data_IF_601879558540
#
_entry.id   IF_601879558540
#
_cell.length_a   1.000
_cell.length_b   1.000
_cell.length_c   1.000
_cell.angle_alpha   90.00
_cell.angle_beta   90.00
_cell.angle_gamma   90.00
#
_symmetry.space_group_name_H-M   'P 1'
#
loop_
_entity.id
_entity.type
_entity.pdbx_description
1 polymer ?
#
# COMPACT_ATOMS: atom_id res chain seq x y z
N UNK A 1 -6.43 -7.90 -18.73
CA UNK A 1 -6.10 -9.17 -17.60
C UNK A 1 -5.40 -8.27 -16.34
N UNK A 2 -5.63 -8.67 -15.41
CA UNK A 2 -5.45 -7.74 -13.98
C UNK A 2 -3.78 -7.85 -14.13
N UNK A 3 -2.84 -6.94 -13.92
CA UNK A 3 -1.43 -7.05 -14.28
C UNK A 3 -1.38 -7.61 -12.86
N UNK A 4 0.04 -8.19 -12.91
CA UNK A 4 0.41 -8.91 -11.47
C UNK A 4 0.50 -7.79 -10.19
N UNK A 5 1.30 -6.40 -10.34
CA UNK A 5 0.89 -5.31 -9.67
C UNK A 5 -0.43 -5.11 -9.13
N UNK A 6 -1.62 -5.39 -9.75
CA UNK A 6 -2.85 -5.16 -9.62
C UNK A 6 -3.56 -6.17 -8.08
N UNK A 7 -3.08 -7.38 -8.59
CA UNK A 7 -3.27 -8.60 -7.86
C UNK A 7 -2.84 -8.41 -6.47
N UNK A 8 -0.99 -7.78 -6.24
CA UNK A 8 -0.58 -7.50 -5.05
C UNK A 8 -0.99 -6.58 -4.03
N UNK A 9 -2.15 -5.38 -4.96
CA UNK A 9 -2.70 -4.74 -4.50
C UNK A 9 -3.54 -5.13 -3.56
N UNK A 10 -4.28 -5.73 -4.19
CA UNK A 10 -5.62 -6.61 -3.86
C UNK A 10 -5.31 -7.53 -2.75
N UNK A 11 -4.14 -7.98 -2.76
CA UNK A 11 -3.65 -8.77 -1.89
C UNK A 11 -3.16 -8.13 -0.22
N UNK A 12 -2.46 -7.17 -0.42
CA UNK A 12 -2.28 -6.24 0.91
C UNK A 12 -3.43 -5.33 1.18
N UNK A 13 -4.36 -5.30 0.12
CA UNK A 13 -5.67 -5.14 1.41
C UNK A 13 -6.54 -6.41 1.98
N UNK A 14 -6.36 -6.97 1.38
CA UNK A 14 -7.31 -8.03 1.88
C UNK A 14 -6.58 -8.70 3.35
N UNK A 15 -5.46 -8.65 3.13
CA UNK A 15 -4.67 -9.16 4.44
C UNK A 15 -4.58 -8.00 5.30
N UNK A 16 -4.93 -6.44 5.28
CA UNK A 16 -5.62 -5.34 6.46
C UNK A 16 -6.67 -5.71 6.74
N UNK A 17 -7.90 -5.81 5.70
CA UNK A 17 -9.05 -5.91 6.10
C UNK A 17 -9.23 -7.23 7.30
N UNK A 18 -8.50 -8.15 6.83
CA UNK A 18 -8.33 -9.60 7.93
C UNK A 18 -7.86 -8.99 9.12
N UNK A 19 -7.12 -8.45 9.42
CA UNK A 19 -6.61 -7.87 10.47
C UNK A 19 -7.19 -6.96 11.21
N UNK A 20 -8.24 -6.23 10.37
CA UNK A 20 -8.70 -5.51 11.43
C UNK A 20 -10.04 -6.38 11.88
N UNK A 21 -10.40 -7.35 11.08
CA UNK A 21 -11.70 -8.20 11.86
C UNK A 21 -11.20 -8.49 12.75
N UNK A 22 -9.92 -8.93 12.89
CA UNK A 22 -9.52 -10.04 14.30
C UNK A 22 -9.52 -8.79 15.21
N UNK A 23 -9.22 -7.98 15.01
CA UNK A 23 -9.16 -6.90 16.02
C UNK A 23 -10.24 -6.47 16.61
N UNK A 24 -11.18 -6.26 15.56
CA UNK A 24 -12.90 -6.13 15.98
C UNK A 24 -13.46 -6.79 16.31
N UNK A 25 -13.21 -8.38 16.30
CA UNK A 25 -13.54 -9.48 17.04
C UNK A 25 -13.42 -9.47 18.17
N UNK A 26 -11.75 -8.91 18.91
CA UNK A 26 -11.72 -9.13 20.43
C UNK A 26 -12.22 -7.80 20.88
N UNK A 27 -12.09 -7.04 20.65
CA UNK A 27 -12.60 -5.67 20.83
C UNK A 27 -14.31 -5.52 21.33
N UNK A 28 -14.90 -6.71 20.29
CA UNK A 28 -16.58 -7.04 20.84
C UNK A 28 -16.64 -7.96 21.46
N UNK A 29 -15.94 -9.29 21.83
CA UNK A 29 -15.55 -10.13 22.23
C UNK A 29 -15.79 -10.00 24.13
N UNK A 30 -15.12 -8.52 24.06
CA UNK A 30 -15.15 -7.46 25.51
C UNK A 30 -16.17 -6.75 25.42
N UNK A 31 -17.05 -6.41 24.45
CA UNK A 31 -17.93 -5.01 24.88
C UNK A 31 -18.98 -5.58 24.31
N UNK A 32 -20.23 -5.18 24.68
CA UNK A 32 -21.45 -5.14 24.30
C UNK A 32 -22.66 -4.53 23.10
N UNK A 33 -21.52 -4.91 22.08
CA UNK A 33 -21.71 -4.10 20.84
C UNK A 33 -22.43 -5.29 19.82
N UNK A 34 -23.76 -4.97 19.36
CA UNK A 34 -24.62 -5.41 18.56
C UNK A 34 -23.72 -6.17 17.19
N UNK A 35 -23.87 -7.10 16.81
CA UNK A 35 -22.92 -8.05 15.77
C UNK A 35 -23.83 -7.03 14.48
N UNK A 36 -24.50 -6.88 14.91
CA UNK A 36 -25.63 -6.13 13.09
C UNK A 36 -24.76 -4.68 12.71
N UNK A 37 -24.06 -4.09 13.97
CA UNK A 37 -23.22 -2.93 13.84
C UNK A 37 -21.81 -3.04 13.34
N UNK A 38 -20.94 -4.23 14.04
CA UNK A 38 -19.93 -4.81 13.14
C UNK A 38 -20.60 -5.04 12.35
N UNK A 39 -21.24 -5.73 11.28
CA UNK A 39 -21.40 -6.32 10.10
C UNK A 39 -21.75 -5.28 8.85
N UNK A 40 -22.93 -3.97 9.43
CA UNK A 40 -22.38 -2.61 8.22
C UNK A 40 -21.26 -1.89 8.47
N UNK A 41 -20.46 -1.65 9.65
CA UNK A 41 -19.04 -1.06 9.35
C UNK A 41 -18.36 -2.26 8.65
N UNK A 42 -18.07 -3.18 8.46
CA UNK A 42 -17.37 -3.62 7.81
C UNK A 42 -17.52 -3.76 6.49
N UNK A 43 -19.06 -3.89 5.84
CA UNK A 43 -19.18 -3.79 4.73
C UNK A 43 -18.78 -2.33 4.16
N UNK A 44 -18.99 -1.30 4.57
CA UNK A 44 -18.70 0.28 4.27
C UNK A 44 -16.99 0.30 4.70
N UNK A 45 -16.30 -0.09 5.13
CA UNK A 45 -14.93 -0.21 5.15
C UNK A 45 -14.31 -0.97 4.16
N UNK A 46 -15.11 -2.24 4.19
CA UNK A 46 -14.13 -2.68 2.56
C UNK A 46 -14.75 -2.25 1.09
N UNK A 47 -15.74 -1.34 1.22
CA UNK A 47 -16.31 -0.48 0.00
C UNK A 47 -15.18 0.41 -0.19
N UNK A 48 -15.08 1.52 1.01
CA UNK A 48 -14.08 2.37 0.93
C UNK A 48 -12.86 1.96 0.14
N UNK A 49 -12.45 0.76 0.64
CA UNK A 49 -11.17 0.28 0.91
C UNK A 49 -11.14 -0.09 -0.81
N UNK A 50 -12.05 -1.04 -1.46
CA UNK A 50 -12.07 -1.14 -2.74
C UNK A 50 -12.48 0.10 -3.64
N UNK A 51 -12.85 1.12 -3.25
CA UNK A 51 -12.81 2.49 -4.06
C UNK A 51 -11.45 3.06 -4.06
N UNK A 52 -10.92 3.06 -2.88
CA UNK A 52 -9.41 3.22 -2.77
C UNK A 52 -8.33 2.26 -3.46
N UNK A 53 -8.84 1.04 -4.01
CA UNK A 53 -7.97 0.56 -5.14
C UNK A 53 -7.99 1.00 -6.23
N UNK A 54 -9.20 1.34 -6.50
CA UNK A 54 -9.06 1.47 -7.91
C UNK A 54 -8.75 3.00 -8.27
N UNK A 55 -9.20 3.95 -6.94
CA UNK A 55 -8.45 5.52 -7.73
C UNK A 55 -7.04 5.34 -7.24
N UNK A 56 -6.30 4.44 -6.50
CA UNK A 56 -4.81 4.59 -6.44
C UNK A 56 -3.98 3.53 -6.88
N UNK A 57 -4.53 2.28 -7.25
CA UNK A 57 -4.35 1.32 -8.07
C UNK A 57 -3.04 1.90 -9.52
N UNK A 58 -3.49 2.83 -9.91
CA UNK A 58 -2.42 2.97 -10.83
C UNK A 58 -0.96 4.27 -10.82
N UNK A 59 -1.36 5.01 -9.74
CA UNK A 59 -0.08 5.15 -8.80
C UNK A 59 0.57 4.60 -8.15
N UNK A 60 -0.14 3.60 -7.06
CA UNK A 60 0.91 2.54 -6.62
C UNK A 60 1.58 1.49 -7.82
N UNK A 61 1.34 0.77 -8.80
CA UNK A 61 1.67 0.16 -9.31
C UNK A 61 3.51 0.84 -10.17
N UNK A 62 2.34 2.27 -10.68
CA UNK A 62 3.48 3.05 -11.47
C UNK A 62 4.70 3.42 -10.00
N UNK A 63 4.36 3.79 -8.77
CA UNK A 63 5.39 4.16 -7.68
C UNK A 63 6.48 2.79 -7.47
N UNK A 64 5.76 1.46 -7.74
CA UNK A 64 5.99 0.20 -7.23
C UNK A 64 7.87 0.14 -8.13
N UNK A 65 7.13 0.38 -9.33
CA UNK A 65 7.92 -0.10 -10.61
C UNK A 65 8.86 1.30 -10.61
N UNK A 66 9.10 2.36 -10.27
CA UNK A 66 10.04 3.68 -9.87
C UNK A 66 10.97 3.24 -9.01
N UNK A 67 9.98 3.02 -7.43
CA UNK A 67 10.73 2.34 -7.14
C UNK A 67 12.27 1.46 -6.80
N UNK A 68 11.47 0.05 -7.65
CA UNK A 68 12.21 -0.79 -8.34
C UNK A 68 13.41 -0.58 -9.08
N UNK A 69 13.30 0.07 -9.68
CA UNK A 69 14.28 0.68 -10.86
C UNK A 69 15.53 1.59 -10.00
N UNK A 70 14.82 2.72 -9.23
CA UNK A 70 15.55 3.25 -8.53
C UNK A 70 16.42 2.10 -7.35
N UNK A 71 15.90 1.16 -6.41
CA UNK A 71 16.59 0.02 -6.17
C UNK A 71 17.63 -0.26 -6.89
N UNK A 72 17.63 -0.78 -8.10
CA UNK A 72 18.52 -1.57 -9.26
C UNK A 72 19.67 -0.66 -9.49
N UNK A 73 19.48 0.53 -9.62
CA UNK A 73 20.28 1.26 -10.13
C UNK A 73 20.66 1.61 -8.75
N UNK A 74 20.71 1.30 -7.34
CA UNK A 74 21.59 1.22 -6.16
C UNK A 74 21.48 2.01 -5.25
N UNK A 75 20.03 3.12 -5.60
CA UNK A 75 19.59 4.23 -4.87
C UNK A 75 18.57 3.92 -3.66
N UNK A 76 18.87 4.92 -2.32
CA UNK A 76 18.35 4.27 -1.18
C UNK A 76 17.03 4.32 -1.16
N UNK A 77 15.90 4.77 -1.87
CA UNK A 77 15.00 4.76 -1.81
C UNK A 77 14.21 5.75 -3.19
N UNK A 78 13.22 5.75 -3.41
CA UNK A 78 12.13 6.95 -4.28
C UNK A 78 12.00 8.26 -3.80
N UNK A 79 12.45 8.96 -4.42
CA UNK A 79 12.07 10.66 -4.08
C UNK A 79 11.05 11.26 -4.65
N UNK A 80 9.75 11.61 -4.06
CA UNK A 80 8.43 12.06 -4.59
C UNK A 80 8.29 13.86 -4.10
N UNK A 81 8.13 14.74 -4.85
CA UNK A 81 8.25 16.01 -5.08
C UNK A 81 6.29 16.13 -4.92
N UNK A 82 5.68 16.77 -3.31
CA UNK A 82 4.44 17.13 -3.57
C UNK A 82 3.91 18.16 -4.01
N UNK A 83 4.61 18.70 -4.91
CA UNK A 83 4.11 19.49 -5.67
C UNK A 83 3.82 19.13 -7.33
N UNK A 84 4.04 17.55 -7.39
CA UNK A 84 3.71 17.07 -8.59
C UNK A 84 3.03 16.20 -8.58
N UNK A 85 1.77 15.97 -8.70
CA UNK A 85 0.58 15.51 -8.78
C UNK A 85 0.52 14.27 -8.52
N UNK A 86 1.16 14.14 -10.11
CA UNK A 86 1.75 12.43 -10.35
C UNK A 86 2.31 11.88 -8.71
N UNK A 87 3.48 12.52 -8.56
CA UNK A 87 4.83 12.23 -7.66
C UNK A 87 3.62 12.09 -6.04
N UNK A 88 2.57 12.94 -5.85
CA UNK A 88 1.93 12.98 -5.00
C UNK A 88 0.96 12.07 -4.89
N UNK A 89 0.33 11.88 -6.33
CA UNK A 89 -0.53 10.80 -6.10
C UNK A 89 0.09 9.05 -5.77
N UNK A 90 1.37 9.32 -5.80
CA UNK A 90 2.59 8.05 -6.25
C UNK A 90 2.97 8.01 -4.36
N UNK A 91 2.94 9.00 -3.31
CA UNK A 91 3.40 8.98 -2.15
C UNK A 91 2.21 8.54 -1.30
N UNK A 92 1.07 9.15 -1.85
CA UNK A 92 0.10 8.84 -1.19
C UNK A 92 -0.68 7.23 -0.99
N UNK A 93 -0.15 6.74 -2.20
CA UNK A 93 -0.55 5.35 -2.69
C UNK A 93 0.16 3.94 -2.41
N UNK A 94 1.77 4.81 -2.00
CA UNK A 94 2.90 3.89 -1.29
C UNK A 94 2.92 3.80 0.27
N UNK A 95 2.93 4.91 0.74
CA UNK A 95 2.41 5.39 2.26
C UNK A 95 1.39 4.08 2.95
N UNK A 96 0.24 4.74 1.38
CA UNK A 96 -0.89 3.84 2.49
C UNK A 96 -0.76 2.46 2.36
N UNK A 97 -0.06 1.92 1.22
CA UNK A 97 0.06 0.53 0.82
C UNK A 97 1.09 -0.34 1.13
N UNK A 98 2.32 0.63 1.42
CA UNK A 98 3.13 -0.31 1.91
C UNK A 98 4.04 0.31 3.35
N UNK A 99 4.15 1.34 3.61
CA UNK A 99 4.36 2.27 5.01
C UNK A 99 4.01 1.75 6.20
N UNK A 100 2.10 1.83 6.07
CA UNK A 100 1.48 1.09 7.04
C UNK A 100 1.53 -0.35 7.22
N UNK A 101 1.38 -1.75 6.11
CA UNK A 101 1.54 -2.51 6.93
C UNK A 101 3.06 -2.93 7.02
N UNK A 102 4.18 -1.82 7.16
CA UNK A 102 5.70 -2.01 7.64
C UNK A 102 6.42 -2.62 6.30
N UNK A 103 6.09 -2.35 5.41
CA UNK A 103 6.64 -3.08 3.95
C UNK A 103 7.07 -2.04 3.38
N UNK A 104 7.44 -1.06 3.97
CA UNK A 104 8.27 0.63 3.41
C UNK A 104 8.28 1.16 4.36
N UNK A 105 9.55 2.22 4.83
CA UNK A 105 9.64 3.25 5.68
C UNK A 105 9.12 4.66 4.83
N UNK A 106 8.75 5.42 5.11
CA UNK A 106 8.57 6.70 4.41
C UNK A 106 9.42 7.74 5.62
N UNK A 107 9.95 8.77 4.73
CA UNK A 107 10.61 10.27 5.51
C UNK A 107 10.32 11.42 4.87
N UNK A 108 9.76 12.30 5.35
CA UNK A 108 9.16 13.74 4.77
C UNK A 108 10.29 14.56 5.31
N UNK A 109 10.60 15.59 3.89
CA UNK A 109 11.60 16.92 4.03
C UNK A 109 11.14 17.63 3.72
N UNK A 110 10.90 18.76 4.42
CA UNK A 110 10.10 20.13 4.21
C UNK A 110 11.46 21.27 3.14
N UNK A 111 10.76 21.27 2.02
CA UNK A 111 11.56 22.09 0.88
C UNK A 111 10.77 23.47 0.89
N UNK A 112 9.53 23.56 1.27
CA UNK A 112 8.86 25.03 1.26
C UNK A 112 7.71 24.79 2.01
N UNK A 113 7.46 26.31 2.05
CA UNK A 113 6.00 26.19 3.24
C UNK A 113 4.95 25.26 2.33
N UNK A 114 4.57 24.49 3.11
CA UNK A 114 3.58 23.41 2.96
C UNK A 114 3.71 22.45 1.65
N UNK A 115 5.19 22.56 1.55
CA UNK A 115 5.59 21.40 0.50
C UNK A 115 6.59 20.38 0.95
N UNK A 116 6.75 18.72 0.72
CA UNK A 116 7.23 18.00 1.19
C UNK A 116 7.74 17.39 0.00
N UNK A 117 8.91 16.62 -0.18
CA UNK A 117 9.84 15.86 -0.34
C UNK A 117 9.83 14.34 0.13
N UNK A 118 9.07 13.41 -0.28
CA UNK A 118 8.79 12.08 0.77
C UNK A 118 10.15 11.16 -0.04
N UNK A 119 10.42 10.63 0.49
CA UNK A 119 11.53 9.52 0.34
C UNK A 119 11.34 8.17 0.94
N UNK A 120 10.46 7.12 0.07
CA UNK A 120 10.43 6.12 0.46
C UNK A 120 11.02 4.83 0.36
N UNK A 121 11.59 4.33 0.71
CA UNK A 121 12.25 3.22 1.00
C UNK A 121 11.21 1.86 1.14
N UNK A 122 11.18 0.75 0.10
CA UNK A 122 10.81 -0.30 0.28
C UNK A 122 11.49 -1.11 0.79
N UNK A 123 11.07 -1.97 1.18
CA UNK A 123 12.16 -3.53 2.02
C UNK A 123 11.50 -4.65 1.32
N UNK A 124 12.32 -4.73 0.65
CA UNK A 124 12.07 -5.71 -0.65
C UNK A 124 12.24 -7.20 -0.54
N UNK A 125 13.04 -7.55 0.43
CA UNK A 125 12.98 -9.03 0.99
C UNK A 125 11.42 -8.86 1.75
N UNK A 126 10.84 -8.42 2.30
CA UNK A 126 10.03 -8.44 2.95
C UNK A 126 8.56 -8.95 2.03
N UNK A 127 8.60 -7.55 1.32
CA UNK A 127 7.79 -7.57 -0.29
C UNK A 127 7.56 -8.27 -0.94
N UNK A 128 8.30 -9.19 -1.46
CA UNK A 128 9.30 -10.41 -2.35
C UNK A 128 8.35 -11.27 -1.39
N UNK A 129 8.82 -12.01 0.24
CA UNK A 129 7.99 -12.81 0.74
C UNK A 129 6.79 -12.62 0.79
N UNK A 130 5.82 -11.54 1.29
CA UNK A 130 4.46 -10.97 1.01
C UNK A 130 3.86 -11.82 -0.64
N UNK A 131 4.63 -11.06 -1.37
CA UNK A 131 4.72 -11.45 -3.20
C UNK A 131 4.27 -13.15 -3.65
N UNK A 132 5.39 -13.98 -2.65
CA UNK A 132 5.37 -15.27 -2.78
C UNK A 132 4.22 -16.39 -1.58
N UNK A 133 4.11 -15.44 -0.76
CA UNK A 133 2.75 -16.26 0.22
C UNK A 133 1.65 -16.09 -0.70
N UNK A 134 1.24 -14.82 -1.29
CA UNK A 134 0.11 -14.75 -2.43
C UNK A 134 0.02 -15.38 -3.45
N UNK A 135 1.40 -16.52 -4.05
CA UNK A 135 1.27 -16.81 -5.16
C UNK A 135 2.05 -16.32 -6.49
N UNK A 136 2.50 -14.97 -6.32
CA UNK A 136 3.56 -13.66 -7.05
C UNK A 136 4.70 -13.87 -6.91
N UNK A 137 5.29 -13.66 -8.13
CA UNK A 137 6.65 -13.42 -8.12
C UNK A 137 6.88 -12.07 -8.76
N UNK A 138 7.65 -11.09 -7.59
CA UNK A 138 7.57 -9.81 -7.38
C UNK A 138 8.44 -9.53 -8.71
N UNK A 139 9.62 -10.36 -8.98
CA UNK A 139 10.40 -9.72 -9.44
C UNK A 139 10.38 -9.93 -10.95
N UNK A 140 9.33 -10.98 -11.33
CA UNK A 140 9.19 -11.85 -12.37
C UNK A 140 7.86 -10.53 -13.11
N UNK A 141 7.48 -9.88 -12.01
CA UNK A 141 5.69 -8.96 -12.77
C UNK A 141 6.56 -7.53 -12.82
N UNK A 142 7.56 -7.16 -11.97
CA UNK A 142 8.45 -5.52 -12.46
C UNK A 142 9.44 -5.81 -13.33
N UNK A 143 10.07 -7.26 -13.89
CA UNK A 143 10.92 -7.32 -15.15
C UNK A 143 10.03 -6.78 -16.33
N UNK A 144 8.45 -7.42 -16.53
CA UNK A 144 7.83 -7.83 -17.31
C UNK A 144 7.04 -6.12 -18.07
N UNK A 145 7.17 -5.12 -17.48
CA UNK A 145 6.53 -3.87 -18.09
C UNK A 145 7.93 -3.00 -18.25
#
# INVERSE_FOLDING_TARGET
MADGLDRLLHALVERRIMRVDEKNVELTAGSRVPAETVDANQTIEADRERHRVAELGPAFADGLRRAYAAHRAGEPGLALDDRRADENAIADALVQFLVRPHLATSHSEQTEPNHYLYHVAVDWPRLTQFASESGLDLDAELARS
#
